data_IF_985473159267
#
_entry.id   IF_985473159267
#
_cell.length_a   1.000
_cell.length_b   1.000
_cell.length_c   1.000
_cell.angle_alpha   90.00
_cell.angle_beta   90.00
_cell.angle_gamma   90.00
#
_symmetry.space_group_name_H-M   'P 1'
#
loop_
_entity.id
_entity.type
_entity.pdbx_description
1 polymer ?
#
# COMPACT_ATOMS: atom_id res chain seq x y z
N UNK A 1 25.72 19.74 59.51
CA UNK A 1 25.10 20.50 58.26
C UNK A 1 24.98 19.79 57.05
N UNK A 2 24.31 19.72 56.38
CA UNK A 2 23.73 18.89 55.19
C UNK A 2 24.60 19.31 53.58
N UNK A 3 24.74 17.78 53.36
CA UNK A 3 25.29 17.51 51.76
C UNK A 3 24.06 17.63 50.98
N UNK A 4 23.93 18.54 49.65
CA UNK A 4 22.72 18.54 48.65
C UNK A 4 23.15 17.93 47.95
N UNK A 5 22.98 16.59 47.50
CA UNK A 5 23.00 15.53 46.44
C UNK A 5 22.04 16.13 45.61
N UNK A 6 22.36 16.76 44.20
CA UNK A 6 21.74 17.03 42.94
C UNK A 6 21.27 16.10 42.19
N UNK A 7 20.58 15.58 42.74
CA UNK A 7 19.59 13.89 41.25
C UNK A 7 19.49 14.87 39.91
N UNK A 8 20.48 14.37 39.34
CA UNK A 8 20.18 15.13 37.78
C UNK A 8 19.02 14.16 36.98
N UNK A 9 17.95 14.09 36.87
CA UNK A 9 16.83 13.27 36.53
C UNK A 9 17.37 13.40 35.17
N UNK A 10 17.78 12.41 34.29
CA UNK A 10 17.91 12.27 33.06
C UNK A 10 16.78 11.74 32.35
N UNK A 11 15.74 13.00 32.05
CA UNK A 11 14.62 12.83 31.43
C UNK A 11 15.29 11.73 30.16
N UNK A 12 14.89 10.64 30.06
CA UNK A 12 14.88 9.54 29.08
C UNK A 12 13.74 10.36 27.78
N UNK A 13 14.11 10.75 26.61
CA UNK A 13 13.13 11.58 25.64
C UNK A 13 12.88 10.09 24.80
N UNK A 14 11.33 10.34 25.38
CA UNK A 14 10.70 8.64 24.02
C UNK A 14 11.12 9.17 22.67
N UNK A 15 12.14 8.27 22.28
CA UNK A 15 12.34 8.62 20.72
C UNK A 15 11.04 7.99 19.93
N UNK A 16 10.30 8.84 18.96
CA UNK A 16 9.61 9.35 18.19
C UNK A 16 9.65 8.68 17.17
N UNK A 17 9.28 7.73 16.33
CA UNK A 17 9.17 7.25 15.33
C UNK A 17 10.17 6.58 14.39
N UNK A 18 9.92 5.27 15.01
CA UNK A 18 10.20 3.85 14.32
C UNK A 18 9.17 3.85 13.76
N UNK A 19 9.14 4.38 11.84
CA UNK A 19 8.10 3.37 11.76
C UNK A 19 7.88 1.83 10.96
N UNK A 20 6.83 1.47 11.52
CA UNK A 20 7.07 0.23 11.88
C UNK A 20 7.18 -0.50 10.36
N UNK A 21 8.05 -1.68 10.57
CA UNK A 21 8.80 -2.46 9.58
C UNK A 21 7.86 -2.86 8.76
N UNK A 22 8.08 -3.64 7.42
CA UNK A 22 7.33 -3.66 6.31
C UNK A 22 6.56 -5.31 6.53
N UNK A 23 5.50 -5.36 7.35
CA UNK A 23 4.89 -7.05 7.60
C UNK A 23 5.76 -7.88 6.20
N UNK A 24 5.82 -8.83 6.61
CA UNK A 24 6.36 -10.13 5.74
C UNK A 24 5.15 -11.38 5.69
N UNK A 25 4.44 -11.13 6.50
CA UNK A 25 3.02 -12.48 6.68
C UNK A 25 1.81 -11.26 6.29
N UNK A 26 1.16 -11.54 5.45
CA UNK A 26 0.09 -10.43 4.58
C UNK A 26 -0.85 -11.04 5.23
N UNK A 27 -1.46 -12.28 5.55
CA UNK A 27 -2.35 -12.41 6.31
C UNK A 27 -2.68 -12.29 8.13
N UNK A 28 -1.89 -11.42 8.31
CA UNK A 28 -1.62 -11.08 9.59
C UNK A 28 -2.11 -9.51 9.36
N UNK A 29 -1.86 -8.95 8.48
CA UNK A 29 -2.31 -7.46 8.26
C UNK A 29 -4.06 -6.80 7.80
N UNK A 30 -4.43 -6.23 8.67
CA UNK A 30 -5.88 -5.73 8.44
C UNK A 30 -6.06 -5.07 7.53
N UNK A 31 -7.33 -5.89 6.80
CA UNK A 31 -7.75 -5.57 5.53
C UNK A 31 -7.75 -3.76 5.49
N UNK A 32 -8.11 -3.19 4.60
CA UNK A 32 -8.76 -1.74 4.50
C UNK A 32 -10.36 -2.10 3.91
N UNK A 33 -11.09 -1.85 4.99
CA UNK A 33 -12.81 -2.00 4.21
C UNK A 33 -13.17 -0.90 3.84
N UNK A 34 -14.24 -1.09 2.75
CA UNK A 34 -14.62 0.01 1.88
C UNK A 34 -13.77 1.11 1.29
N UNK A 35 -12.07 0.51 1.27
CA UNK A 35 -11.35 0.82 0.15
C UNK A 35 -12.06 0.60 -1.24
N UNK A 36 -11.66 2.09 -2.21
CA UNK A 36 -11.92 2.25 -3.35
C UNK A 36 -11.22 1.71 -4.13
N UNK A 37 -9.95 1.30 -4.29
CA UNK A 37 -9.21 0.61 -5.33
C UNK A 37 -9.49 -0.81 -5.87
N UNK A 38 -10.05 -1.87 -5.44
CA UNK A 38 -10.61 -2.78 -5.60
C UNK A 38 -11.97 -2.24 -6.48
N UNK A 39 -12.58 -1.44 -6.38
CA UNK A 39 -13.93 -0.83 -7.07
C UNK A 39 -13.20 -0.22 -8.54
N UNK A 40 -12.61 0.86 -8.51
CA UNK A 40 -11.60 1.89 -9.38
C UNK A 40 -10.63 1.33 -10.56
N UNK A 41 -9.91 0.42 -9.92
CA UNK A 41 -8.74 0.15 -10.57
C UNK A 41 -8.87 -1.04 -11.97
N UNK A 42 -10.37 -1.60 -11.90
CA UNK A 42 -10.55 -2.12 -13.20
C UNK A 42 -10.66 -1.18 -14.02
N UNK A 43 -10.57 0.53 -13.88
CA UNK A 43 -10.91 1.48 -15.35
C UNK A 43 -9.71 1.63 -15.75
N UNK A 44 -8.84 1.35 -14.82
CA UNK A 44 -7.13 1.49 -15.78
C UNK A 44 -6.78 0.13 -16.28
N UNK A 45 -7.00 -1.22 -16.58
CA UNK A 45 -6.80 -2.23 -16.92
C UNK A 45 -6.14 -2.07 -18.38
N UNK A 46 -6.95 -1.00 -19.58
CA UNK A 46 -6.34 -0.59 -20.53
C UNK A 46 -5.29 -0.28 -20.49
N UNK A 47 -4.74 0.76 -19.63
CA UNK A 47 -3.36 1.28 -18.89
C UNK A 47 -2.39 0.20 -19.28
N UNK A 48 -2.93 -1.01 -17.98
CA UNK A 48 -1.82 -2.30 -17.57
C UNK A 48 -1.48 -2.82 -18.96
N UNK A 49 -2.83 -3.07 -19.38
CA UNK A 49 -2.79 -4.02 -20.80
C UNK A 49 -1.44 -3.80 -22.32
N UNK A 50 -1.95 -2.08 -21.98
CA UNK A 50 -0.75 -1.48 -22.54
C UNK A 50 0.99 -1.70 -22.48
N UNK A 51 0.95 -1.89 -21.26
CA UNK A 51 2.62 -2.02 -20.50
C UNK A 51 2.62 -3.42 -20.54
N UNK A 52 1.96 -4.55 -20.17
CA UNK A 52 2.18 -5.90 -20.76
C UNK A 52 2.48 -6.54 -22.09
N UNK A 53 1.93 -5.73 -22.97
CA UNK A 53 1.46 -5.90 -24.58
C UNK A 53 3.01 -5.51 -25.76
N UNK A 54 4.11 -4.48 -24.09
CA UNK A 54 5.60 -4.66 -24.54
C UNK A 54 6.51 -6.04 -24.03
N UNK A 55 5.84 -6.57 -23.36
CA UNK A 55 6.60 -7.84 -23.21
C UNK A 55 7.65 -8.17 -22.07
N UNK A 56 7.86 -6.69 -21.60
CA UNK A 56 8.51 -6.66 -20.56
C UNK A 56 8.05 -7.19 -18.84
N UNK A 57 6.94 -7.37 -18.38
CA UNK A 57 5.79 -7.85 -17.55
C UNK A 57 5.29 -9.05 -17.50
N UNK A 58 5.21 -9.83 -16.26
CA UNK A 58 5.12 -10.72 -15.99
C UNK A 58 3.92 -11.00 -14.69
N UNK A 59 3.34 -11.98 -14.39
CA UNK A 59 2.14 -12.20 -13.33
C UNK A 59 1.06 -12.14 -13.28
N UNK A 60 0.31 -11.78 -14.55
CA UNK A 60 -0.79 -11.57 -15.35
C UNK A 60 -1.13 -13.25 -15.55
N UNK A 61 -2.20 -13.88 -15.45
CA UNK A 61 -2.61 -14.98 -15.67
C UNK A 61 -3.90 -15.03 -16.46
N UNK A 62 -4.28 -16.40 -17.44
CA UNK A 62 -5.09 -16.24 -17.98
C UNK A 62 -6.29 -16.55 -16.92
N UNK A 63 -7.86 -16.15 -17.37
CA UNK A 63 -8.60 -16.22 -16.46
C UNK A 63 -9.85 -16.55 -17.59
N UNK A 64 -10.68 -17.18 -17.81
CA UNK A 64 -11.58 -17.43 -18.45
C UNK A 64 -11.38 -16.80 -20.18
N UNK A 65 -10.14 -17.23 -20.57
CA UNK A 65 -10.07 -16.31 -21.79
C UNK A 65 -9.27 -14.98 -21.64
N UNK A 66 -9.40 -13.94 -20.40
CA UNK A 66 -8.89 -12.70 -20.02
C UNK A 66 -7.67 -12.82 -19.79
N UNK A 67 -7.09 -11.50 -19.89
CA UNK A 67 -6.19 -11.53 -18.49
C UNK A 67 -6.09 -11.04 -17.60
N UNK A 68 -5.96 -12.00 -16.32
CA UNK A 68 -5.96 -11.08 -14.90
C UNK A 68 -4.70 -10.95 -13.85
N UNK A 69 -4.96 -9.57 -13.74
CA UNK A 69 -3.92 -9.16 -13.15
C UNK A 69 -4.25 -8.74 -11.31
N UNK A 70 -3.59 -9.70 -10.20
CA UNK A 70 -4.34 -8.78 -9.08
C UNK A 70 -3.15 -8.55 -8.68
N UNK A 71 -2.96 -7.74 -7.71
CA UNK A 71 -1.76 -7.24 -7.15
C UNK A 71 -2.76 -6.66 -5.41
N UNK A 72 -1.82 -7.68 -4.68
CA UNK A 72 -1.76 -7.34 -3.11
C UNK A 72 -0.86 -5.92 -2.99
N UNK A 73 -1.75 -5.23 -2.13
CA UNK A 73 -1.31 -4.09 -1.74
C UNK A 73 -1.16 -3.74 -0.26
N UNK A 74 -0.16 -3.34 0.34
CA UNK A 74 -0.04 -3.00 1.61
C UNK A 74 0.65 -1.17 1.40
N UNK A 75 -0.30 -0.71 2.67
CA UNK A 75 -0.67 0.63 3.00
C UNK A 75 -0.32 1.17 4.42
N UNK A 76 0.84 2.07 4.53
CA UNK A 76 1.13 2.19 5.99
C UNK A 76 0.61 3.93 6.20
N UNK A 77 -0.71 3.89 6.89
CA UNK A 77 -1.44 4.83 7.39
C UNK A 77 -1.37 5.29 8.35
N UNK A 78 -1.49 6.98 8.27
CA UNK A 78 -1.29 7.45 10.11
C UNK A 78 -2.92 7.71 9.92
N UNK A 79 -3.29 7.85 11.50
CA UNK A 79 -4.66 7.58 11.87
C UNK A 79 -5.56 9.06 10.93
N UNK A 80 -5.40 9.63 10.42
CA UNK A 80 -6.22 10.63 9.26
C UNK A 80 -5.91 9.88 8.31
N UNK A 81 -6.40 8.56 8.23
CA UNK A 81 -6.22 7.98 6.63
C UNK A 81 -5.04 8.07 5.74
N UNK A 82 -4.14 9.05 5.85
CA UNK A 82 -3.00 9.64 4.90
C UNK A 82 -1.87 8.21 4.82
N UNK A 83 -2.07 7.91 3.78
CA UNK A 83 -0.51 6.94 2.97
C UNK A 83 0.65 7.76 3.04
N UNK A 84 1.35 6.97 4.03
CA UNK A 84 2.68 7.41 4.11
C UNK A 84 3.50 6.53 3.40
N UNK A 85 3.40 5.13 3.25
CA UNK A 85 3.99 4.67 2.10
C UNK A 85 3.45 3.05 1.25
N UNK A 86 3.49 3.40 0.32
CA UNK A 86 2.45 2.37 -0.58
C UNK A 86 3.63 1.35 -1.61
N UNK A 87 3.53 -0.07 -1.19
CA UNK A 87 4.01 -1.36 -1.47
C UNK A 87 3.10 -2.03 -2.28
N UNK A 88 3.15 -2.48 -3.73
CA UNK A 88 2.97 -3.21 -4.12
C UNK A 88 3.74 -4.71 -3.76
N UNK A 89 3.32 -5.94 -3.44
CA UNK A 89 3.52 -6.73 -3.31
C UNK A 89 3.90 -7.38 -4.22
N UNK A 90 3.38 -8.19 -5.26
CA UNK A 90 3.29 -9.40 -5.23
C UNK A 90 3.69 -8.49 -7.50
N UNK A 91 3.66 -7.52 -7.05
CA UNK A 91 3.75 -7.05 -8.96
C UNK A 91 5.46 -7.70 -9.26
N UNK A 92 5.57 -7.75 -10.22
CA UNK A 92 7.17 -7.92 -10.58
C UNK A 92 7.10 -7.31 -12.34
N UNK A 93 6.94 -6.08 -12.21
CA UNK A 93 7.26 -5.00 -13.03
C UNK A 93 7.02 -3.44 -12.43
N UNK A 94 8.23 -2.88 -12.29
CA UNK A 94 8.42 -1.72 -12.20
C UNK A 94 7.85 -0.98 -12.60
N UNK A 95 7.39 -0.89 -14.34
CA UNK A 95 6.53 0.48 -14.74
C UNK A 95 4.83 0.30 -13.95
N UNK A 96 4.26 -1.03 -14.17
CA UNK A 96 3.17 -1.33 -13.47
C UNK A 96 3.11 -0.68 -11.68
N UNK A 97 4.27 -0.92 -10.82
CA UNK A 97 4.71 -0.80 -9.48
C UNK A 97 4.44 0.94 -9.73
N UNK A 98 4.84 1.39 -10.49
CA UNK A 98 5.12 2.69 -10.51
C UNK A 98 3.97 3.09 -10.99
N UNK A 99 3.26 2.85 -11.85
CA UNK A 99 1.74 3.14 -12.21
C UNK A 99 0.73 3.41 -11.55
N UNK A 100 0.28 2.13 -10.76
CA UNK A 100 -0.37 2.28 -9.79
C UNK A 100 -0.21 2.93 -8.50
N UNK A 101 0.87 2.56 -7.96
CA UNK A 101 1.32 3.54 -7.09
C UNK A 101 1.22 5.09 -7.07
N UNK A 102 1.19 5.53 -8.31
CA UNK A 102 1.06 7.14 -8.88
C UNK A 102 -0.71 7.23 -9.04
N UNK A 103 -1.40 6.42 -9.79
CA UNK A 103 -2.59 6.51 -9.89
C UNK A 103 -3.42 6.23 -8.34
N UNK A 104 -3.00 5.61 -6.94
CA UNK A 104 -3.59 5.31 -6.36
C UNK A 104 -3.41 7.06 -5.19
N UNK A 105 -2.31 7.47 -5.31
CA UNK A 105 -1.68 8.58 -4.92
C UNK A 105 -2.31 9.64 -5.42
N UNK A 106 -2.81 9.64 -6.74
CA UNK A 106 -3.36 11.06 -7.64
C UNK A 106 -4.94 11.08 -7.20
N UNK A 107 -5.39 9.10 -7.63
CA UNK A 107 -6.84 9.52 -7.71
C UNK A 107 -7.53 8.96 -6.16
N UNK A 108 -7.32 8.03 -5.57
CA UNK A 108 -7.83 7.47 -4.16
C UNK A 108 -7.18 7.76 -2.95
N UNK A 109 -6.06 9.21 -2.79
CA UNK A 109 -6.01 9.49 -1.96
C UNK A 109 -6.89 9.66 -1.01
N UNK A 110 -8.10 10.12 -0.92
CA UNK A 110 -9.08 10.56 0.18
C UNK A 110 -10.11 9.41 0.04
N UNK A 111 -9.38 8.30 -0.24
CA UNK A 111 -10.62 6.65 -0.31
C UNK A 111 -10.10 5.95 0.94
N UNK A 112 -8.92 6.63 1.78
CA UNK A 112 -8.19 5.67 2.96
C UNK A 112 -9.49 6.32 4.20
N UNK A 113 -9.45 5.09 4.71
CA UNK A 113 -10.69 5.11 6.40
C UNK A 113 -9.67 6.13 7.29
N UNK A 114 -10.07 6.68 8.05
CA UNK A 114 -9.85 7.55 9.43
C UNK A 114 -9.95 6.35 10.34
N UNK A 115 -9.22 6.46 11.35
CA UNK A 115 -9.25 5.15 12.34
C UNK A 115 -9.25 6.08 13.77
N UNK A 116 -8.60 7.32 13.60
CA UNK A 116 -7.74 7.77 15.05
C UNK A 116 -6.44 7.53 15.43
N UNK A 117 -5.92 6.03 14.95
CA UNK A 117 -4.67 5.62 15.79
C UNK A 117 -4.23 6.77 15.82
N UNK A 118 -3.11 6.30 17.30
CA UNK A 118 -2.07 7.50 17.15
C UNK A 118 -0.63 6.97 16.33
N UNK A 119 -0.03 6.28 16.37
CA UNK A 119 1.05 5.42 15.63
C UNK A 119 0.68 5.02 14.05
N UNK A 120 0.96 5.30 13.30
CA UNK A 120 1.46 4.74 11.87
C UNK A 120 1.01 3.35 11.72
N UNK A 121 0.05 2.26 11.04
CA UNK A 121 0.33 1.32 10.89
C UNK A 121 -0.10 0.40 9.60
N UNK A 122 0.66 -0.78 9.76
CA UNK A 122 -0.01 -1.34 7.77
C UNK A 122 -1.32 -1.75 7.92
N UNK A 123 -1.73 -1.82 6.71
CA UNK A 123 -3.26 -2.39 6.14
C UNK A 123 -2.96 -2.68 4.68
N UNK A 124 -3.66 -3.96 4.33
CA UNK A 124 -3.66 -4.39 3.34
C UNK A 124 -4.83 -4.43 2.61
N UNK A 125 -4.68 -4.24 0.93
CA UNK A 125 -5.74 -4.44 -0.19
C UNK A 125 -5.24 -4.77 -1.12
N UNK A 126 -6.25 -5.12 -1.92
CA UNK A 126 -5.76 -5.56 -3.52
C UNK A 126 -6.57 -4.70 -4.83
N UNK A 127 -5.95 -4.13 -5.81
CA UNK A 127 -5.94 -4.07 -7.21
C UNK A 127 -6.17 -4.89 -7.99
N UNK A 128 -7.21 -5.16 -8.74
CA UNK A 128 -7.30 -5.76 -10.12
C UNK A 128 -7.74 -5.22 -11.62
N UNK A 129 -7.03 -5.72 -12.10
CA UNK A 129 -6.99 -5.44 -14.01
C UNK A 129 -7.39 -6.68 -14.48
N UNK A 130 -8.30 -6.18 -15.56
CA UNK A 130 -8.80 -7.62 -16.66
C UNK A 130 -9.11 -6.94 -17.74
N UNK A 131 -8.56 -7.45 -18.66
CA UNK A 131 -7.85 -7.19 -20.02
C UNK A 131 -8.65 -8.44 -21.03
N UNK A 132 -8.90 -8.13 -22.31
CA UNK A 132 -8.70 -9.49 -23.46
C UNK A 132 -7.53 -8.93 -24.04
N UNK A 133 -7.41 -9.90 -24.50
CA UNK A 133 -6.04 -10.05 -25.55
C UNK A 133 -6.91 -10.29 -27.28
N UNK A 134 -7.72 -10.33 -27.43
CA UNK A 134 -8.91 -10.60 -28.73
C UNK A 134 -8.39 -8.95 -28.94
N UNK A 135 -8.00 -9.50 -30.77
CA UNK A 135 -8.02 -8.09 -31.44
C UNK A 135 -9.10 -7.22 -31.67
#
# INVERSE_FOLDING_TARGET
MTMLLSLMLAAATPVPDATPPMPQDLGSVPVIDGWLGRKISPRWSDDIARLYRRGECSGAVNHEGSQLLEIDMLFLLSGDGKPLKIAPVNARCPEVEKFVSSRILGTLRGSFPKDGAAEPHWMRSQVRFLWSDAP
#
